data_IF_255648033738
#
_entry.id   IF_255648033738
#
_cell.length_a   1.000
_cell.length_b   1.000
_cell.length_c   1.000
_cell.angle_alpha   90.00
_cell.angle_beta   90.00
_cell.angle_gamma   90.00
#
_symmetry.space_group_name_H-M   'P 1'
#
loop_
_entity.id
_entity.type
_entity.pdbx_description
1 polymer ?
#
# COMPACT_ATOMS: atom_id res chain seq x y z
N UNK A 1 -19.54 9.47 4.17
CA UNK A 1 -19.69 9.57 3.05
C UNK A 1 -18.02 9.54 2.19
N UNK A 2 -18.02 9.12 1.31
CA UNK A 2 -16.09 9.22 0.43
C UNK A 2 -17.05 10.33 -1.03
N UNK A 3 -16.03 10.88 -0.88
CA UNK A 3 -16.15 12.09 -1.91
C UNK A 3 -14.99 12.45 -2.76
N UNK A 4 -14.37 12.92 -3.89
CA UNK A 4 -13.53 12.96 -4.85
C UNK A 4 -12.40 13.91 -3.72
N UNK A 5 -11.23 13.09 -3.58
CA UNK A 5 -10.36 13.90 -2.96
C UNK A 5 -9.77 13.27 -1.73
N UNK A 6 -10.50 12.43 -0.91
CA UNK A 6 -10.40 11.95 0.04
C UNK A 6 -9.28 10.80 -0.24
N UNK A 7 -8.47 10.50 0.96
CA UNK A 7 -7.26 9.82 1.12
C UNK A 7 -7.18 8.39 1.06
N UNK A 8 -7.40 7.39 0.29
CA UNK A 8 -6.73 6.07 0.32
C UNK A 8 -5.93 5.73 0.81
N UNK A 9 -5.79 4.66 1.72
CA UNK A 9 -4.30 4.15 1.94
C UNK A 9 -4.49 2.95 1.37
N UNK A 10 -3.69 2.25 0.74
CA UNK A 10 -3.46 1.04 -0.12
C UNK A 10 -2.13 -0.36 0.32
N UNK A 11 -1.38 0.88 1.06
CA UNK A 11 -0.58 0.12 2.11
C UNK A 11 0.29 1.16 3.22
N UNK A 12 0.16 1.29 4.62
CA UNK A 12 0.50 1.85 5.64
C UNK A 12 -0.78 1.38 6.74
N UNK A 13 -0.53 2.67 7.94
CA UNK A 13 -1.50 2.70 8.22
C UNK A 13 -2.89 3.81 8.10
N UNK A 14 -3.96 3.81 8.41
CA UNK A 14 -4.89 4.66 8.94
C UNK A 14 -5.24 4.81 9.82
N UNK A 15 -4.95 5.52 10.97
CA UNK A 15 -5.73 5.65 12.60
C UNK A 15 -5.57 4.39 13.20
N UNK A 16 -6.19 3.21 13.76
CA UNK A 16 -6.14 2.37 14.11
C UNK A 16 -5.42 0.81 13.14
N UNK A 17 -5.97 1.10 11.79
CA UNK A 17 -6.15 0.04 10.80
C UNK A 17 -4.58 0.07 10.16
N UNK A 18 -4.24 -0.99 9.47
CA UNK A 18 -3.01 -1.16 8.80
C UNK A 18 -3.54 -2.15 8.21
N UNK A 19 -3.00 -1.86 6.53
CA UNK A 19 -2.14 -2.49 5.49
C UNK A 19 -1.25 -2.96 5.42
N UNK A 20 -0.60 -4.09 6.03
CA UNK A 20 0.93 -4.49 5.91
C UNK A 20 1.12 -5.29 4.54
N UNK A 21 2.62 -5.36 4.38
CA UNK A 21 3.09 -5.81 2.87
C UNK A 21 2.73 -6.97 2.67
N UNK A 22 2.58 -7.79 3.90
CA UNK A 22 2.43 -9.27 4.41
C UNK A 22 0.96 -9.60 4.02
N UNK A 23 0.12 -8.94 4.53
CA UNK A 23 -0.98 -9.29 3.90
C UNK A 23 -1.71 -9.04 2.79
N UNK A 24 -0.63 -7.96 2.01
CA UNK A 24 -0.92 -8.06 0.49
C UNK A 24 -0.27 -9.31 -0.45
N UNK A 25 0.63 -10.19 0.18
CA UNK A 25 1.85 -11.13 -0.10
C UNK A 25 0.83 -12.72 -0.23
N UNK A 26 0.35 -12.19 1.27
CA UNK A 26 -0.87 -13.57 1.14
C UNK A 26 -2.17 -13.62 0.53
N UNK A 27 -2.48 -12.61 0.47
CA UNK A 27 -3.77 -12.20 -0.95
C UNK A 27 -3.59 -12.72 -1.97
N UNK A 28 -1.60 -12.35 -2.89
CA UNK A 28 -1.62 -12.57 -3.76
C UNK A 28 -0.72 -13.64 -4.02
N UNK A 29 -0.61 -14.72 -3.37
CA UNK A 29 0.42 -15.84 -3.01
C UNK A 29 1.90 -15.46 -3.55
N UNK A 30 2.05 -14.61 -2.62
CA UNK A 30 3.52 -14.17 -2.76
C UNK A 30 4.45 -13.72 -1.58
N UNK A 31 5.21 -13.36 -1.67
CA UNK A 31 5.81 -12.68 -0.68
C UNK A 31 6.16 -10.73 -0.40
N UNK A 32 6.42 -10.32 0.97
CA UNK A 32 6.22 -8.93 0.97
C UNK A 32 7.57 -8.09 0.12
N UNK A 33 8.49 -8.85 -0.33
CA UNK A 33 9.65 -8.09 -1.12
C UNK A 33 8.74 -8.09 -2.50
N UNK A 34 8.43 -8.95 -2.81
CA UNK A 34 7.87 -9.37 -4.60
C UNK A 34 6.91 -7.67 -4.09
N UNK A 35 5.59 -7.38 -3.30
CA UNK A 35 5.03 -6.30 -3.63
C UNK A 35 5.69 -5.25 -3.06
N UNK A 36 6.54 -4.79 -2.37
CA UNK A 36 7.52 -3.61 -2.01
C UNK A 36 8.56 -3.40 -3.04
N UNK A 37 8.76 -4.10 -4.27
CA UNK A 37 9.90 -4.00 -5.32
C UNK A 37 8.95 -4.37 -7.09
N UNK A 38 7.16 -4.52 -6.28
CA UNK A 38 6.41 -4.41 -7.54
C UNK A 38 6.05 -2.56 -7.85
N UNK A 39 6.17 -1.85 -7.43
CA UNK A 39 6.15 -0.30 -7.09
C UNK A 39 7.40 0.60 -8.36
N UNK A 40 6.69 0.69 -9.77
CA UNK A 40 7.66 0.94 -10.98
C UNK A 40 8.05 2.36 -10.87
N UNK A 41 8.86 2.51 -11.50
CA UNK A 41 8.84 4.22 -11.58
C UNK A 41 7.91 5.27 -11.84
N UNK A 42 6.50 4.30 -12.62
CA UNK A 42 5.23 5.49 -12.08
C UNK A 42 4.99 6.04 -11.32
N UNK A 43 4.94 5.14 -9.75
CA UNK A 43 4.61 5.76 -8.66
C UNK A 43 5.59 6.74 -8.00
N UNK A 44 5.35 8.05 -7.71
CA UNK A 44 5.89 9.08 -7.40
C UNK A 44 6.36 8.74 -5.72
N UNK A 45 7.51 8.83 -5.63
CA UNK A 45 8.22 8.72 -4.12
C UNK A 45 8.15 9.99 -3.39
N UNK A 46 7.86 10.28 -2.28
CA UNK A 46 7.97 11.25 -1.53
C UNK A 46 8.62 10.96 -0.02
N UNK A 47 10.20 11.76 -0.43
CA UNK A 47 10.65 11.80 0.94
C UNK A 47 10.61 12.83 1.65
N UNK A 48 10.15 12.14 3.03
CA UNK A 48 9.71 13.39 4.31
C UNK A 48 10.97 13.60 5.30
#
# INVERSE_FOLDING_TARGET
>A
SLESGDVVTLLGRDGEQTISPRSWAELADSIPWEVLCSFKHRLPRLVI
#
